data_IF_889859922485
#
_entry.id   IF_889859922485
#
_cell.length_a   1.000
_cell.length_b   1.000
_cell.length_c   1.000
_cell.angle_alpha   90.00
_cell.angle_beta   90.00
_cell.angle_gamma   90.00
#
_symmetry.space_group_name_H-M   'P 1'
#
loop_
_entity.id
_entity.type
_entity.pdbx_description
1 polymer ?
#
# COMPACT_ATOMS: atom_id res chain seq x y z
N UNK A 1 22.09 2.02 -67.21
CA UNK A 1 22.45 1.38 -66.29
C UNK A 1 22.69 0.31 -65.96
N UNK A 2 23.89 -0.57 -66.40
CA UNK A 2 24.64 -0.68 -65.54
C UNK A 2 24.50 -1.35 -64.19
N UNK A 3 24.89 -3.15 -63.56
CA UNK A 3 26.11 -3.93 -64.24
C UNK A 3 26.17 -4.96 -63.22
N UNK A 4 25.48 -6.01 -63.70
CA UNK A 4 26.70 -6.83 -63.62
C UNK A 4 27.32 -7.37 -62.47
N UNK A 5 27.24 -9.07 -62.08
CA UNK A 5 27.92 -9.47 -61.21
C UNK A 5 29.74 -9.57 -61.86
N UNK A 6 30.41 -9.75 -60.75
CA UNK A 6 31.77 -10.74 -61.30
C UNK A 6 32.59 -10.60 -59.35
N UNK A 7 32.85 -11.88 -59.87
CA UNK A 7 33.93 -12.34 -58.46
C UNK A 7 35.29 -12.63 -58.53
N UNK A 8 36.35 -13.10 -58.12
CA UNK A 8 37.86 -13.20 -57.83
C UNK A 8 38.48 -11.73 -57.23
N UNK A 9 39.84 -12.03 -56.86
CA UNK A 9 40.51 -12.88 -56.43
C UNK A 9 41.92 -12.63 -55.21
N UNK A 10 42.16 -13.75 -55.17
CA UNK A 10 43.46 -13.01 -54.03
C UNK A 10 45.01 -12.45 -54.21
N UNK A 11 45.58 -12.00 -53.48
CA UNK A 11 46.76 -12.41 -53.52
C UNK A 11 47.46 -11.54 -52.09
N UNK A 12 48.10 -12.59 -51.16
CA UNK A 12 48.56 -12.12 -50.31
C UNK A 12 49.78 -10.66 -50.12
N UNK A 13 50.38 -10.73 -49.46
CA UNK A 13 51.95 -10.27 -48.89
C UNK A 13 52.14 -9.95 -47.42
N UNK A 14 52.91 -10.77 -47.27
CA UNK A 14 54.01 -10.28 -46.06
C UNK A 14 54.58 -9.75 -45.84
N UNK A 15 55.16 -8.75 -44.70
CA UNK A 15 56.55 -8.64 -44.59
C UNK A 15 57.17 -9.18 -43.14
N UNK A 16 58.22 -10.26 -43.27
CA UNK A 16 58.83 -11.00 -42.34
C UNK A 16 59.32 -10.28 -41.64
N UNK A 17 58.57 -10.96 -39.78
CA UNK A 17 59.20 -10.67 -38.53
C UNK A 17 60.89 -10.17 -38.56
N UNK A 18 61.60 -9.57 -37.27
CA UNK A 18 62.15 -10.36 -36.52
C UNK A 18 62.32 -10.39 -34.98
N UNK A 19 62.84 -10.99 -34.30
CA UNK A 19 63.05 -12.72 -33.79
C UNK A 19 62.15 -12.28 -32.58
N UNK A 20 62.04 -13.52 -32.11
CA UNK A 20 61.29 -14.19 -30.31
C UNK A 20 62.59 -14.19 -29.59
N UNK A 21 62.62 -13.34 -28.70
CA UNK A 21 63.38 -12.53 -27.24
C UNK A 21 62.35 -12.90 -25.96
N UNK A 22 62.46 -13.74 -25.01
CA UNK A 22 61.83 -13.83 -23.99
C UNK A 22 61.08 -13.91 -23.00
N UNK A 23 60.11 -15.11 -23.21
CA UNK A 23 59.10 -14.95 -22.04
C UNK A 23 59.90 -14.92 -21.25
N UNK A 24 58.92 -13.07 -20.14
CA UNK A 24 59.24 -13.26 -19.04
C UNK A 24 58.10 -13.58 -18.38
N UNK A 25 57.95 -14.43 -16.81
CA UNK A 25 56.80 -14.84 -16.15
C UNK A 25 55.64 -14.01 -16.28
N UNK A 26 54.36 -13.88 -16.11
CA UNK A 26 53.41 -13.05 -15.57
C UNK A 26 53.29 -12.86 -14.56
N UNK A 27 53.31 -11.49 -14.26
CA UNK A 27 53.40 -11.03 -12.82
C UNK A 27 51.90 -11.61 -12.15
N UNK A 28 52.18 -12.03 -10.81
CA UNK A 28 50.83 -12.80 -9.82
C UNK A 28 49.93 -11.74 -9.73
N UNK A 29 48.95 -11.94 -9.99
CA UNK A 29 48.01 -10.70 -9.65
C UNK A 29 47.65 -10.82 -7.79
N UNK A 30 47.41 -9.11 -7.91
CA UNK A 30 47.61 -8.91 -6.45
C UNK A 30 46.57 -10.01 -5.95
N UNK A 31 46.50 -10.21 -4.61
CA UNK A 31 46.61 -10.74 -3.68
C UNK A 31 45.07 -10.01 -3.25
N UNK A 32 43.88 -10.51 -3.56
CA UNK A 32 42.63 -9.88 -2.77
C UNK A 32 42.72 -9.48 -1.79
N UNK A 33 42.22 -8.71 -1.22
CA UNK A 33 42.00 -7.95 0.05
C UNK A 33 41.18 -8.93 1.03
N UNK A 34 41.56 -9.03 2.49
CA UNK A 34 40.96 -10.19 3.20
C UNK A 34 39.67 -9.93 3.52
N UNK A 35 38.36 -11.03 2.53
CA UNK A 35 37.42 -10.20 2.93
C UNK A 35 36.82 -10.49 4.25
N UNK A 36 36.45 -9.00 4.82
CA UNK A 36 36.14 -8.46 6.32
C UNK A 36 35.07 -9.80 6.90
N UNK A 37 34.74 -10.23 7.90
CA UNK A 37 34.51 -10.93 8.21
C UNK A 37 32.63 -10.70 8.49
N UNK A 38 31.98 -10.87 7.41
CA UNK A 38 30.34 -10.52 7.38
C UNK A 38 30.13 -10.27 8.63
N UNK A 39 29.70 -9.25 9.12
CA UNK A 39 28.92 -8.51 10.34
C UNK A 39 27.62 -9.25 10.36
N UNK A 40 27.50 -9.73 12.15
CA UNK A 40 27.01 -10.27 11.89
C UNK A 40 25.45 -9.83 11.72
N UNK A 41 24.71 -10.55 11.53
CA UNK A 41 23.24 -10.26 10.60
C UNK A 41 22.52 -9.78 12.32
N UNK A 42 21.74 -8.28 12.05
CA UNK A 42 20.87 -7.87 13.03
C UNK A 42 20.12 -8.76 13.57
N UNK A 43 19.54 -8.95 14.45
CA UNK A 43 18.75 -10.13 15.21
C UNK A 43 17.94 -9.06 14.66
N UNK A 44 17.14 -10.22 13.51
CA UNK A 44 15.49 -10.19 12.63
C UNK A 44 14.55 -9.45 14.50
N UNK A 45 14.18 -8.35 13.85
CA UNK A 45 13.21 -7.61 14.17
C UNK A 45 11.98 -8.49 14.50
N UNK A 46 10.83 -8.51 16.17
CA UNK A 46 10.48 -9.39 16.05
C UNK A 46 9.34 -9.29 15.40
N UNK A 47 8.87 -10.72 14.70
CA UNK A 47 7.49 -10.47 13.55
C UNK A 47 6.57 -8.95 14.70
N UNK A 48 5.85 -8.66 13.74
CA UNK A 48 4.34 -7.87 14.17
C UNK A 48 3.19 -9.01 14.60
N UNK A 49 2.92 -8.59 15.92
CA UNK A 49 1.61 -9.40 16.03
C UNK A 49 0.70 -9.77 15.40
N UNK A 50 -0.06 -10.79 15.38
CA UNK A 50 -1.85 -11.02 14.40
C UNK A 50 -2.39 -10.41 15.31
N UNK A 51 -3.85 -9.37 14.09
CA UNK A 51 -4.17 -9.13 14.82
C UNK A 51 -5.24 -10.12 15.39
N UNK A 52 -6.19 -9.99 16.56
CA UNK A 52 -7.40 -10.87 17.30
C UNK A 52 -8.26 -11.25 16.39
N UNK A 53 -8.18 -10.26 15.33
CA UNK A 53 -9.74 -10.60 14.97
C UNK A 53 -9.44 -9.57 13.35
N UNK A 54 -9.92 -10.33 12.58
CA UNK A 54 -10.11 -9.22 10.82
C UNK A 54 -11.75 -8.89 11.00
N UNK A 55 -12.68 -9.30 11.47
CA UNK A 55 -13.80 -8.82 10.97
C UNK A 55 -14.12 -7.13 11.47
N UNK A 56 -14.74 -6.85 10.48
CA UNK A 56 -15.25 -5.34 10.54
C UNK A 56 -16.51 -4.84 10.53
N UNK A 57 -17.77 -4.63 11.73
CA UNK A 57 -18.77 -3.91 11.04
C UNK A 57 -19.44 -5.54 11.13
N UNK A 58 -18.90 -6.55 10.91
CA UNK A 58 -19.45 -7.88 10.25
C UNK A 58 -19.14 -8.50 9.39
N UNK A 59 -18.41 -7.58 8.50
CA UNK A 59 -17.61 -8.41 7.44
C UNK A 59 -16.65 -9.15 7.21
N UNK A 60 -16.32 -10.54 7.62
CA UNK A 60 -14.59 -10.88 7.66
C UNK A 60 -13.69 -10.91 6.69
N UNK A 61 -12.57 -9.83 7.15
CA UNK A 61 -11.66 -9.22 6.00
C UNK A 61 -10.81 -10.77 6.04
N UNK A 62 -9.93 -10.93 4.19
CA UNK A 62 -10.03 -12.53 3.96
C UNK A 62 -10.18 -13.28 4.15
N UNK A 63 -11.66 -13.67 4.56
CA UNK A 63 -12.24 -14.71 3.89
C UNK A 63 -13.35 -14.29 4.00
N UNK A 64 -14.18 -13.05 3.61
CA UNK A 64 -15.68 -12.89 2.90
C UNK A 64 -14.89 -13.06 1.29
N UNK A 65 -16.31 -13.85 0.43
CA UNK A 65 -16.20 -14.20 -0.70
C UNK A 65 -17.57 -13.02 -1.40
N UNK A 66 -17.79 -13.31 -2.73
CA UNK A 66 -18.79 -12.58 -3.48
C UNK A 66 -19.85 -12.77 -2.45
N UNK A 67 -20.46 -13.99 -1.95
CA UNK A 67 -21.65 -13.87 -1.42
C UNK A 67 -21.77 -13.08 0.03
N UNK A 68 -20.92 -13.18 0.30
CA UNK A 68 -20.65 -12.47 1.96
C UNK A 68 -20.37 -11.04 1.90
N UNK A 69 -20.08 -10.68 0.65
CA UNK A 69 -19.86 -9.32 0.34
C UNK A 69 -21.26 -9.16 0.27
N UNK A 70 -21.83 -9.57 -0.88
CA UNK A 70 -23.42 -9.07 -1.53
C UNK A 70 -24.73 -9.23 -0.42
N UNK A 71 -24.52 -10.27 0.65
CA UNK A 71 -25.07 -10.31 2.05
C UNK A 71 -24.95 -9.35 2.75
N UNK A 72 -23.52 -9.01 3.10
CA UNK A 72 -23.30 -7.55 3.90
C UNK A 72 -24.48 -6.42 3.19
N UNK A 73 -23.87 -6.22 2.15
CA UNK A 73 -24.75 -5.01 1.16
C UNK A 73 -26.26 -4.84 1.35
N UNK A 74 -26.50 -6.23 1.46
CA UNK A 74 -28.09 -6.00 1.06
C UNK A 74 -28.45 -6.04 2.51
N UNK A 75 -27.86 -6.68 3.60
CA UNK A 75 -28.32 -6.64 4.75
C UNK A 75 -28.64 -5.03 5.61
N UNK A 76 -27.85 -3.93 4.50
CA UNK A 76 -27.72 -2.78 4.72
C UNK A 76 -28.95 -1.86 4.17
N UNK A 77 -29.30 -2.58 3.29
CA UNK A 77 -29.98 -1.64 2.14
C UNK A 77 -29.03 -0.93 0.87
N UNK A 78 -27.99 -1.12 0.88
CA UNK A 78 -26.70 -0.17 -0.03
C UNK A 78 -26.86 -1.03 -1.66
N UNK A 79 -26.78 0.31 -2.31
CA UNK A 79 -26.67 0.01 -3.69
C UNK A 79 -24.43 0.03 -3.98
N UNK A 80 -24.32 -0.66 -4.25
CA UNK A 80 -22.86 -0.77 -4.27
C UNK A 80 -22.56 -1.48 -6.28
N UNK A 81 -22.70 -0.62 -6.65
CA UNK A 81 -22.07 -0.97 -8.25
C UNK A 81 -20.35 -1.68 -7.84
N UNK A 82 -20.34 -2.95 -8.99
CA UNK A 82 -19.22 -3.12 -8.98
C UNK A 82 -18.55 -3.25 -10.17
N UNK A 83 -17.58 -2.60 -9.87
CA UNK A 83 -16.73 -1.92 -10.82
C UNK A 83 -15.60 -2.70 -10.99
N UNK A 84 -14.64 -3.31 -11.88
CA UNK A 84 -13.86 -3.90 -12.19
C UNK A 84 -12.55 -2.84 -12.33
N UNK A 85 -11.52 -3.62 -11.61
CA UNK A 85 -10.46 -2.22 -11.79
C UNK A 85 -9.78 -2.54 -12.52
N UNK A 86 -9.57 -1.42 -13.61
CA UNK A 86 -8.58 -1.73 -15.12
C UNK A 86 -7.81 -1.41 -15.16
N UNK A 87 -6.63 -1.71 -13.71
CA UNK A 87 -5.44 -1.50 -13.60
C UNK A 87 -4.81 -2.64 -12.79
N UNK A 88 -5.83 -3.75 -12.03
CA UNK A 88 -5.45 -4.42 -11.02
C UNK A 88 -6.58 -5.72 -10.55
N UNK A 89 -6.07 -7.17 -10.82
CA UNK A 89 -6.78 -8.09 -10.67
C UNK A 89 -7.65 -8.12 -9.12
N UNK A 90 -8.82 -7.06 -9.48
CA UNK A 90 -9.41 -7.02 -7.94
C UNK A 90 -10.66 -6.15 -8.10
N UNK A 91 -11.81 -6.87 -7.79
CA UNK A 91 -13.08 -5.79 -8.06
C UNK A 91 -13.48 -5.27 -6.83
N UNK A 92 -13.95 -4.37 -7.61
CA UNK A 92 -14.28 -3.08 -6.25
C UNK A 92 -16.03 -2.86 -6.21
N UNK A 93 -16.65 -3.04 -5.04
CA UNK A 93 -17.87 -2.42 -4.93
C UNK A 93 -17.78 -1.27 -4.07
N UNK A 94 -18.13 0.18 -4.73
CA UNK A 94 -18.44 1.17 -4.12
C UNK A 94 -19.38 1.53 -4.06
N UNK A 95 -20.39 1.90 -2.78
CA UNK A 95 -21.50 2.42 -2.31
C UNK A 95 -21.25 3.77 -2.52
N UNK A 96 -21.32 4.96 -3.37
CA UNK A 96 -21.17 6.09 -3.40
C UNK A 96 -22.90 6.86 -3.42
N UNK A 97 -22.95 7.81 -2.00
CA UNK A 97 -24.28 8.03 -2.24
C UNK A 97 -24.44 9.00 -0.66
N UNK A 98 -25.26 9.77 -0.22
CA UNK A 98 -25.39 9.76 1.36
C UNK A 98 -26.46 8.43 2.04
N UNK A 99 -26.00 8.54 3.04
CA UNK A 99 -26.49 7.32 3.64
C UNK A 99 -26.36 7.65 4.97
N UNK A 100 -27.79 7.34 5.68
CA UNK A 100 -28.17 7.28 7.14
C UNK A 100 -27.01 7.20 7.52
N UNK A 101 -26.90 7.92 8.99
CA UNK A 101 -25.49 7.28 9.71
C UNK A 101 -25.84 5.84 11.01
N UNK A 102 -26.90 5.45 10.77
CA UNK A 102 -27.59 4.29 11.35
C UNK A 102 -27.62 2.79 10.23
N UNK A 103 -26.67 3.38 9.20
CA UNK A 103 -27.16 2.08 8.42
C UNK A 103 -25.27 1.26 8.69
N UNK A 104 -24.64 1.90 9.66
CA UNK A 104 -23.40 1.52 10.17
C UNK A 104 -23.73 1.57 11.80
N UNK A 105 -24.09 0.54 11.90
CA UNK A 105 -24.83 1.05 13.82
C UNK A 105 -24.15 0.94 14.77
N UNK A 106 -22.86 0.12 14.48
CA UNK A 106 -21.85 0.04 15.92
C UNK A 106 -20.60 1.12 16.33
N UNK A 107 -21.42 2.57 15.49
CA UNK A 107 -20.73 3.43 15.76
C UNK A 107 -21.16 5.31 16.15
N UNK A 108 -22.37 4.96 16.34
CA UNK A 108 -23.25 6.32 16.69
C UNK A 108 -22.71 7.79 16.22
N UNK A 109 -22.36 7.20 15.00
CA UNK A 109 -21.50 8.40 14.15
C UNK A 109 -23.04 9.41 13.31
N UNK A 110 -22.45 10.79 13.39
CA UNK A 110 -23.23 12.22 13.30
C UNK A 110 -22.61 11.99 11.81
N UNK A 111 -22.12 12.15 11.42
CA UNK A 111 -21.19 12.38 10.06
C UNK A 111 -22.17 11.80 8.50
N UNK A 112 -22.24 12.31 7.87
CA UNK A 112 -22.91 11.26 6.54
C UNK A 112 -21.99 10.97 5.81
N UNK A 113 -22.47 9.35 5.93
CA UNK A 113 -21.16 8.48 5.57
C UNK A 113 -21.79 8.80 3.91
N UNK A 114 -21.06 8.85 2.93
CA UNK A 114 -20.78 8.91 1.45
C UNK A 114 -19.91 8.38 0.60
N UNK A 115 -19.78 7.25 0.96
CA UNK A 115 -18.70 6.38 0.69
C UNK A 115 -18.17 5.29 1.40
N UNK A 116 -18.67 3.81 0.76
CA UNK A 116 -17.88 2.25 1.65
C UNK A 116 -17.41 2.02 0.13
N UNK A 117 -16.01 1.63 -0.10
CA UNK A 117 -15.49 0.76 -0.81
C UNK A 117 -15.09 -0.62 -0.18
N UNK A 118 -15.22 -1.70 -0.86
CA UNK A 118 -14.79 -3.52 -0.55
C UNK A 118 -14.10 -3.52 -1.77
N UNK A 119 -12.91 -3.58 -1.70
CA UNK A 119 -12.27 -4.39 -2.56
C UNK A 119 -11.85 -5.90 -2.19
N UNK A 120 -11.98 -6.89 -2.96
CA UNK A 120 -11.42 -8.46 -3.55
C UNK A 120 -10.28 -8.30 -4.55
N UNK A 121 -9.67 -9.60 -4.60
CA UNK A 121 -9.29 -10.18 -5.89
C UNK A 121 -10.45 -11.02 -6.66
N UNK A 122 -10.01 -10.79 -7.91
CA UNK A 122 -11.41 -11.39 -8.75
C UNK A 122 -11.06 -12.94 -8.44
N UNK A 123 -10.03 -13.74 -7.78
CA UNK A 123 -10.76 -15.11 -7.64
C UNK A 123 -10.49 -15.38 -5.89
N UNK A 124 -10.61 -14.11 -5.07
CA UNK A 124 -10.30 -14.07 -3.67
C UNK A 124 -10.86 -13.28 -2.62
N UNK A 125 -10.59 -13.33 -1.47
CA UNK A 125 -11.36 -13.04 -0.58
C UNK A 125 -11.45 -11.21 -0.60
N UNK A 126 -12.25 -10.73 0.12
CA UNK A 126 -12.29 -9.50 0.40
C UNK A 126 -10.99 -9.21 1.06
N UNK A 127 -10.10 -8.34 0.83
CA UNK A 127 -8.58 -7.45 1.70
C UNK A 127 -8.60 -6.51 1.72
N UNK A 128 -10.11 -5.20 1.71
CA UNK A 128 -10.14 -3.65 1.73
C UNK A 128 -11.13 -3.41 2.27
N UNK A 129 -11.64 -2.78 3.34
CA UNK A 129 -13.08 -1.91 3.60
C UNK A 129 -12.54 -0.81 3.99
N UNK A 130 -13.23 0.23 3.53
CA UNK A 130 -13.48 1.73 3.26
C UNK A 130 -14.65 2.73 3.83
N UNK A 131 -14.24 3.49 4.22
CA UNK A 131 -15.68 4.03 5.18
C UNK A 131 -15.11 5.83 4.63
N UNK A 132 -15.89 6.31 3.97
CA UNK A 132 -15.57 7.88 3.79
C UNK A 132 -16.95 8.74 4.81
N UNK A 133 -17.04 9.44 6.16
CA UNK A 133 -18.22 10.13 6.05
C UNK A 133 -17.34 11.84 6.47
N UNK A 134 -18.70 12.67 5.81
CA UNK A 134 -17.99 13.92 5.97
C UNK A 134 -18.97 14.69 6.65
N UNK A 135 -18.31 15.75 7.25
CA UNK A 135 -18.74 16.49 8.07
C UNK A 135 -18.67 18.31 7.72
N UNK A 136 -19.40 19.04 8.23
CA UNK A 136 -19.65 20.24 8.35
C UNK A 136 -18.98 20.62 9.43
N UNK A 137 -18.94 20.85 10.62
CA UNK A 137 -18.54 20.38 12.12
C UNK A 137 -17.26 20.33 12.41
N UNK A 138 -15.64 20.71 12.73
CA UNK A 138 -14.76 20.38 13.84
C UNK A 138 -14.99 19.77 14.85
N UNK A 139 -16.59 20.06 15.47
CA UNK A 139 -16.21 19.21 17.08
C UNK A 139 -17.04 17.80 16.77
N UNK A 140 -18.19 18.13 15.43
CA UNK A 140 -18.62 16.49 15.27
C UNK A 140 -17.66 15.15 14.87
N UNK A 141 -16.93 16.09 13.45
CA UNK A 141 -15.58 14.91 13.80
C UNK A 141 -14.93 14.50 14.11
N UNK A 142 -14.18 15.34 15.41
CA UNK A 142 -13.37 15.02 16.53
C UNK A 142 -14.00 14.26 17.56
N UNK A 143 -15.77 14.06 17.77
CA UNK A 143 -16.41 13.35 18.99
C UNK A 143 -16.44 12.56 18.11
N UNK A 144 -16.81 11.92 16.30
CA UNK A 144 -16.48 10.55 15.71
C UNK A 144 -15.61 9.99 15.60
N UNK A 145 -14.62 10.79 15.52
CA UNK A 145 -12.70 10.15 15.40
C UNK A 145 -12.66 9.18 16.45
N UNK A 146 -12.36 10.14 17.87
CA UNK A 146 -12.57 9.30 18.91
C UNK A 146 -13.41 8.02 19.26
N UNK A 147 -14.41 8.33 19.06
CA UNK A 147 -15.11 6.88 19.28
C UNK A 147 -15.07 6.05 18.65
N UNK A 148 -14.55 6.33 17.51
CA UNK A 148 -13.94 5.24 16.58
C UNK A 148 -12.87 4.78 16.59
N UNK A 149 -11.87 5.78 17.22
CA UNK A 149 -10.71 4.85 18.38
C UNK A 149 -10.46 4.42 19.34
N UNK A 150 -11.95 4.67 20.05
CA UNK A 150 -11.92 3.89 21.37
C UNK A 150 -12.74 2.72 20.76
N UNK A 151 -13.32 2.53 20.16
CA UNK A 151 -14.40 1.42 19.53
C UNK A 151 -13.28 0.52 18.82
N UNK A 152 -12.54 0.56 18.37
CA UNK A 152 -11.32 0.07 17.15
C UNK A 152 -10.10 -0.41 18.62
N UNK A 153 -9.55 0.61 19.72
CA UNK A 153 -9.24 0.13 20.60
C UNK A 153 -9.50 -1.09 21.30
N UNK A 154 -10.92 -0.70 21.60
CA UNK A 154 -11.60 -1.52 22.83
C UNK A 154 -11.53 -3.27 21.60
N UNK A 155 -11.43 -2.96 20.60
CA UNK A 155 -11.43 -4.56 19.69
C UNK A 155 -10.37 -5.03 19.20
N UNK A 156 -9.05 -4.66 19.51
CA UNK A 156 -7.93 -4.79 18.61
C UNK A 156 -6.81 -4.57 19.73
N UNK A 157 -7.28 -3.75 20.91
CA UNK A 157 -5.84 -3.35 21.37
C UNK A 157 -5.03 -1.63 21.58
N UNK A 158 -4.24 -1.40 22.05
CA UNK A 158 -3.77 0.13 21.84
C UNK A 158 -3.32 0.57 20.39
N UNK A 159 -3.89 1.27 19.68
CA UNK A 159 -3.24 1.70 18.73
C UNK A 159 -1.02 1.74 18.49
N UNK A 160 -0.71 1.08 17.07
CA UNK A 160 0.71 1.59 17.30
C UNK A 160 1.51 2.47 16.78
N UNK A 161 0.47 3.60 16.08
CA UNK A 161 1.00 5.08 16.03
C UNK A 161 -0.46 5.90 15.99
N UNK A 162 -0.55 7.37 16.75
CA UNK A 162 -1.25 7.71 16.79
C UNK A 162 -0.94 9.14 16.62
N UNK A 163 -1.94 10.40 15.91
CA UNK A 163 -1.75 11.53 16.02
C UNK A 163 -2.97 11.78 16.85
N UNK A 164 -3.31 12.26 17.63
CA UNK A 164 -5.38 12.70 18.38
C UNK A 164 -5.28 14.35 17.57
N UNK A 165 -6.76 14.08 17.59
CA UNK A 165 -6.88 15.56 18.38
C UNK A 165 -7.09 16.23 19.27
N UNK A 166 -6.13 16.94 20.31
CA UNK A 166 -6.12 17.06 21.26
C UNK A 166 -7.17 18.39 21.34
N UNK A 167 -7.08 19.68 20.14
CA UNK A 167 -7.18 20.99 20.50
C UNK A 167 -8.52 21.00 18.78
N UNK A 168 -9.25 21.50 19.15
CA UNK A 168 -9.88 22.09 18.43
C UNK A 168 -9.74 23.16 16.94
N UNK A 169 -8.54 23.73 17.90
CA UNK A 169 -8.04 25.37 17.12
C UNK A 169 -7.46 24.53 16.06
N UNK A 170 -6.68 22.82 16.08
CA UNK A 170 -6.03 22.71 14.82
C UNK A 170 -6.78 22.75 13.53
N UNK A 171 -8.21 23.17 13.88
CA UNK A 171 -9.15 22.74 12.50
C UNK A 171 -8.97 24.10 11.75
N UNK A 172 -8.37 25.45 12.64
CA UNK A 172 -8.28 26.51 12.24
C UNK A 172 -7.62 26.68 10.65
N UNK A 173 -6.47 25.77 10.69
CA UNK A 173 -5.45 25.07 9.34
C UNK A 173 -6.75 24.86 8.59
N UNK A 174 -6.38 25.78 7.19
CA UNK A 174 -6.66 25.35 6.00
C UNK A 174 -6.88 23.87 5.47
N UNK A 175 -5.37 23.23 5.97
CA UNK A 175 -5.02 21.70 5.96
C UNK A 175 -5.31 21.08 7.71
N UNK A 176 -5.92 20.19 7.45
CA UNK A 176 -5.86 19.66 9.04
C UNK A 176 -5.21 17.87 9.06
N UNK A 177 -4.46 17.32 9.60
CA UNK A 177 -4.74 15.95 9.41
C UNK A 177 -4.18 15.03 10.75
N UNK A 178 -5.35 14.18 11.05
CA UNK A 178 -5.46 13.25 12.16
C UNK A 178 -5.14 11.94 11.97
N UNK A 179 -4.60 11.23 12.68
CA UNK A 179 -4.58 9.55 12.00
C UNK A 179 -4.37 8.92 13.07
N UNK A 180 -4.65 7.71 13.69
CA UNK A 180 -4.54 6.16 14.05
C UNK A 180 -4.28 5.33 13.40
N UNK A 181 -3.52 4.68 13.67
CA UNK A 181 -3.54 3.37 12.91
C UNK A 181 -2.63 2.16 13.99
N UNK A 182 -3.56 1.58 13.58
CA UNK A 182 -3.14 -0.29 14.26
C UNK A 182 -2.39 -0.82 13.00
N UNK A 183 -1.40 -1.30 13.29
CA UNK A 183 -0.24 -2.58 12.42
C UNK A 183 -0.15 -3.83 13.07
N UNK A 184 -0.81 -4.89 12.52
CA UNK A 184 -0.16 -5.97 12.93
C UNK A 184 0.25 -6.61 11.74
N UNK A 185 0.62 -7.95 11.57
CA UNK A 185 1.64 -8.66 10.80
C UNK A 185 0.45 -9.21 9.71
N UNK A 186 -1.16 -9.24 9.77
CA UNK A 186 -1.89 -9.47 8.56
C UNK A 186 -3.23 -8.78 8.74
N UNK A 187 -3.28 -7.23 9.32
CA UNK A 187 -3.94 -6.37 9.36
C UNK A 187 -3.47 -5.05 9.56
N UNK A 188 -3.64 -4.35 8.56
CA UNK A 188 -3.39 -2.94 9.18
C UNK A 188 -5.15 -2.31 9.41
N UNK A 189 -5.18 -1.34 10.23
CA UNK A 189 -6.30 -0.12 10.22
C UNK A 189 -5.85 1.26 10.09
N UNK A 190 -6.14 2.33 10.10
CA UNK A 190 -6.30 3.41 10.01
C UNK A 190 -7.47 4.02 9.84
N UNK A 191 -7.30 4.88 11.01
CA UNK A 191 -8.74 6.31 11.03
C UNK A 191 -8.13 7.27 11.13
N UNK A 192 -8.60 8.56 10.07
CA UNK A 192 -7.70 9.67 9.93
C UNK A 192 -9.14 10.80 9.75
N UNK A 193 -8.83 11.82 10.13
CA UNK A 193 -9.12 12.93 9.34
C UNK A 193 -8.31 13.69 9.02
N UNK A 194 -9.18 14.31 7.62
CA UNK A 194 -8.64 15.39 6.50
C UNK A 194 -9.72 16.29 6.20
N UNK A 195 -9.21 17.68 6.99
CA UNK A 195 -9.30 18.50 5.97
C UNK A 195 -9.11 19.15 4.97
N UNK A 196 -9.83 19.06 3.93
CA UNK A 196 -8.79 20.48 2.72
C UNK A 196 -9.17 21.31 2.55
N UNK A 197 -8.80 22.47 2.49
CA UNK A 197 -9.05 23.94 2.20
C UNK A 197 -10.60 24.25 0.96
N UNK A 198 -11.56 24.91 2.06
CA UNK A 198 -12.86 25.05 0.97
C UNK A 198 -13.39 23.86 1.06
N UNK A 199 -13.75 22.49 1.56
CA UNK A 199 -13.95 21.52 1.20
C UNK A 199 -14.23 20.97 3.05
N UNK A 200 -15.49 19.63 3.05
CA UNK A 200 -15.85 19.45 3.76
C UNK A 200 -15.11 19.11 4.52
N UNK A 201 -15.24 18.48 6.02
CA UNK A 201 -13.89 17.78 6.65
C UNK A 201 -14.44 15.92 6.46
N UNK A 202 -13.26 15.25 5.99
CA UNK A 202 -13.64 14.53 6.15
C UNK A 202 -12.97 12.91 7.30
N UNK A 203 -13.64 12.09 7.92
CA UNK A 203 -13.23 10.78 8.46
C UNK A 203 -13.32 9.98 7.86
N UNK A 204 -12.07 9.40 7.48
CA UNK A 204 -11.86 8.10 6.70
C UNK A 204 -11.48 6.81 8.09
N UNK A 205 -12.24 5.77 7.43
CA UNK A 205 -11.71 4.39 8.03
C UNK A 205 -11.40 3.78 7.12
N UNK A 206 -10.01 2.73 7.01
CA UNK A 206 -9.11 2.27 6.42
C UNK A 206 -9.12 0.90 7.01
N UNK A 207 -9.55 -0.36 6.16
CA UNK A 207 -9.14 -1.75 7.47
C UNK A 207 -8.68 -2.66 5.42
N UNK A 208 -6.98 -2.79 5.95
CA UNK A 208 -6.76 -3.58 4.38
C UNK A 208 -5.73 -4.92 5.14
N UNK A 209 -6.03 -6.35 4.53
CA UNK A 209 -4.98 -6.97 4.74
C UNK A 209 -3.67 -6.85 3.69
N UNK A 210 -2.29 -6.16 4.69
CA UNK A 210 -1.11 -6.03 3.64
C UNK A 210 -0.86 -7.33 2.78
N UNK A 211 0.32 -7.70 1.89
CA UNK A 211 0.58 -8.17 0.84
C UNK A 211 -0.01 -8.76 -0.17
N UNK A 212 -1.56 -8.50 0.17
CA UNK A 212 -2.36 -9.35 -0.87
C UNK A 212 -2.59 -8.41 -2.23
N UNK A 213 -2.70 -7.19 -2.62
CA UNK A 213 -2.46 -6.41 -3.57
C UNK A 213 -1.34 -6.68 -4.65
N UNK A 214 -0.07 -6.69 -3.72
CA UNK A 214 1.36 -6.98 -4.13
C UNK A 214 1.66 -8.45 -4.78
N UNK A 215 0.55 -9.38 -3.73
CA UNK A 215 1.02 -10.38 -4.18
C UNK A 215 -0.26 -10.70 -5.58
N UNK A 216 -1.25 -9.84 -5.81
CA UNK A 216 -2.09 -10.14 -6.91
C UNK A 216 -1.26 -9.20 -8.28
N UNK A 217 -0.39 -8.32 -7.92
CA UNK A 217 0.35 -7.76 -8.62
C UNK A 217 1.39 -8.56 -9.08
N UNK A 218 1.96 -8.99 -8.95
CA UNK A 218 3.37 -10.42 -8.97
C UNK A 218 2.69 -11.26 -9.92
N UNK A 219 1.56 -11.77 -9.51
CA UNK A 219 0.80 -12.96 -10.10
C UNK A 219 0.07 -12.49 -12.03
N UNK A 220 0.06 -11.18 -11.58
CA UNK A 220 -1.08 -10.63 -12.93
C UNK A 220 0.13 -10.77 -14.21
N UNK A 221 1.72 -11.17 -14.21
CA UNK A 221 2.63 -11.59 -15.16
C UNK A 221 2.68 -9.71 -16.04
N UNK A 222 3.64 -9.00 -15.48
CA UNK A 222 3.99 -8.63 -17.13
C UNK A 222 4.47 -7.03 -16.02
N UNK A 223 6.23 -7.13 -16.58
CA UNK A 223 7.25 -6.49 -16.00
C UNK A 223 7.17 -5.52 -16.94
N UNK A 224 6.93 -4.41 -17.37
CA UNK A 224 6.94 -3.38 -18.38
C UNK A 224 7.66 -2.17 -17.65
N UNK A 225 9.01 -2.18 -18.01
CA UNK A 225 9.49 -1.55 -17.66
C UNK A 225 10.75 -1.29 -16.79
N UNK A 226 11.55 -2.28 -15.97
CA UNK A 226 12.73 -1.24 -15.88
C UNK A 226 13.51 -0.92 -15.41
N UNK A 227 14.20 -1.53 -13.61
CA UNK A 227 14.90 -0.71 -13.00
C UNK A 227 14.66 -0.15 -11.97
N UNK A 228 13.48 0.61 -11.37
CA UNK A 228 13.15 0.68 -9.77
C UNK A 228 13.38 -0.36 -8.81
N UNK A 229 14.09 -0.24 -8.32
CA UNK A 229 14.33 -0.94 -6.67
C UNK A 229 13.26 -0.59 -6.06
N UNK A 230 12.91 -1.31 -5.38
CA UNK A 230 11.41 -0.87 -4.70
C UNK A 230 12.22 0.28 -3.45
N UNK A 231 12.02 1.33 -3.35
CA UNK A 231 12.73 1.96 -2.47
C UNK A 231 12.00 1.57 -1.32
N UNK A 232 12.81 0.97 0.00
CA UNK A 232 12.67 0.77 1.01
C UNK A 232 11.40 1.57 1.99
N UNK A 233 10.89 1.17 2.41
CA UNK A 233 9.52 2.30 3.32
C UNK A 233 10.18 2.72 4.10
N UNK A 234 11.70 3.71 4.61
CA UNK A 234 12.36 3.92 5.16
C UNK A 234 11.96 5.72 4.61
N UNK A 235 11.74 6.05 3.88
CA UNK A 235 11.89 7.69 3.35
C UNK A 235 10.29 8.33 3.19
N UNK A 236 9.65 8.70 3.56
CA UNK A 236 8.22 9.44 3.02
C UNK A 236 9.43 10.98 3.83
N UNK A 237 9.12 11.94 2.60
CA UNK A 237 10.28 12.74 2.93
C UNK A 237 9.58 14.13 3.21
N UNK A 238 8.24 13.54 4.45
CA UNK A 238 7.38 14.92 4.63
C UNK A 238 6.86 14.34 6.20
N UNK A 239 8.00 13.32 7.04
CA UNK A 239 8.07 13.30 8.49
C UNK A 239 9.38 14.48 9.24
N UNK A 240 9.59 15.15 9.51
CA UNK A 240 11.02 15.92 10.28
C UNK A 240 10.23 15.15 11.47
N UNK A 241 11.42 14.31 12.18
CA UNK A 241 11.53 14.33 13.25
C UNK A 241 12.05 15.42 13.77
N UNK A 242 11.30 15.91 14.69
CA UNK A 242 11.64 17.14 15.59
C UNK A 242 12.38 16.23 16.92
N UNK A 243 13.37 17.04 17.72
CA UNK A 243 13.65 16.26 18.77
C UNK A 243 13.20 16.23 20.16
#
# INVERSE_FOLDING_TARGET
MIALLLFACMCSSEPAGPPAAGSAPPAAPPEAPPVAPEAPEAPEAPAAPKAPTRTVQGLALGEADDAAIAAWVAERGLECPEVASPRRTTRQRRCQGTYAPSLLPDRGASGALTEILIARLDDGPAHHLSTIRKYSLPADVAADYHAAVDAITAQLGPPTQTRRVDDLSAFDSPLARFATRWQFSDLRVDVSILKAAGSYISLNEVWVIPGVEEQAQARGGGSLHGDLKPASPANNPHVADDP
#
